data_IF_346352737225
#
_entry.id   IF_346352737225
#
_cell.length_a   1.000
_cell.length_b   1.000
_cell.length_c   1.000
_cell.angle_alpha   90.00
_cell.angle_beta   90.00
_cell.angle_gamma   90.00
#
_symmetry.space_group_name_H-M   'P 1'
#
loop_
_entity.id
_entity.type
_entity.pdbx_description
1 polymer ?
#
# COMPACT_ATOMS: atom_id res chain seq x y z
N UNK A 1 -18.36 -18.11 22.31
CA UNK A 1 -19.08 -17.83 23.10
C UNK A 1 -19.58 -16.01 22.79
N UNK A 2 -20.38 -15.42 22.47
CA UNK A 2 -20.51 -14.01 21.96
C UNK A 2 -20.52 -13.23 23.52
N UNK A 3 -19.58 -12.77 24.12
CA UNK A 3 -19.50 -12.16 25.28
C UNK A 3 -19.93 -10.90 25.16
N UNK A 4 -21.01 -10.08 25.60
CA UNK A 4 -21.30 -8.56 25.38
C UNK A 4 -20.08 -7.88 25.71
N UNK A 5 -19.23 -6.81 24.92
CA UNK A 5 -18.51 -6.17 24.86
C UNK A 5 -18.08 -5.44 26.85
N UNK A 6 -19.19 -5.21 27.38
CA UNK A 6 -19.05 -4.60 28.38
C UNK A 6 -18.53 -5.74 29.79
N UNK A 7 -19.36 -6.77 29.15
CA UNK A 7 -19.05 -7.64 30.12
C UNK A 7 -17.34 -8.69 30.12
N UNK A 8 -16.96 -8.37 28.89
CA UNK A 8 -16.05 -9.11 28.36
C UNK A 8 -14.61 -7.70 29.20
N UNK A 9 -14.72 -6.84 29.03
CA UNK A 9 -13.94 -5.88 29.71
C UNK A 9 -13.71 -5.95 31.45
N UNK A 10 -15.00 -5.93 32.00
CA UNK A 10 -15.49 -5.88 33.39
C UNK A 10 -14.45 -7.52 33.85
N UNK A 11 -14.73 -8.39 33.48
CA UNK A 11 -13.99 -9.71 33.25
C UNK A 11 -12.21 -9.71 33.48
N UNK A 12 -11.73 -8.69 32.18
CA UNK A 12 -10.54 -8.56 31.96
C UNK A 12 -9.83 -7.55 33.26
N UNK A 13 -10.61 -6.58 33.86
CA UNK A 13 -10.67 -5.89 34.42
C UNK A 13 -10.31 -6.46 36.29
N UNK A 14 -11.35 -7.46 36.31
CA UNK A 14 -11.13 -8.28 37.69
C UNK A 14 -9.85 -9.43 37.76
N UNK A 15 -9.55 -9.58 36.34
CA UNK A 15 -8.93 -10.89 36.23
C UNK A 15 -7.43 -10.27 36.30
N UNK A 16 -7.19 -8.89 35.95
CA UNK A 16 -5.80 -8.36 35.80
C UNK A 16 -5.83 -8.00 36.96
N UNK A 17 -6.09 -7.60 37.89
CA UNK A 17 -6.01 -6.97 39.60
C UNK A 17 -6.12 -8.14 40.82
N UNK A 18 -6.74 -9.42 40.13
CA UNK A 18 -6.78 -10.66 41.13
C UNK A 18 -5.56 -11.28 41.72
N UNK A 19 -5.18 -11.44 42.67
CA UNK A 19 -3.98 -11.57 43.40
C UNK A 19 -3.66 -13.37 43.52
N UNK A 20 -5.39 -14.14 43.44
CA UNK A 20 -5.10 -15.63 43.96
C UNK A 20 -5.32 -16.73 42.60
N UNK A 21 -5.26 -16.30 41.51
CA UNK A 21 -5.31 -17.55 40.18
C UNK A 21 -3.88 -17.65 39.95
N UNK A 22 -3.51 -18.42 40.86
CA UNK A 22 -2.58 -19.54 39.76
C UNK A 22 -1.46 -19.72 38.73
N UNK A 23 -2.54 -19.07 37.64
CA UNK A 23 -2.36 -19.04 36.25
C UNK A 23 -2.08 -17.99 35.63
N UNK A 24 -1.18 -17.64 34.86
CA UNK A 24 -1.64 -16.64 33.79
C UNK A 24 -1.87 -16.69 32.63
N UNK A 25 -2.40 -15.45 32.54
CA UNK A 25 -3.79 -15.58 31.54
C UNK A 25 -3.16 -13.91 30.77
N UNK A 26 -3.28 -14.10 29.17
CA UNK A 26 -3.48 -13.67 28.25
C UNK A 26 -4.39 -13.46 27.37
N UNK A 27 -5.04 -12.24 27.52
CA UNK A 27 -6.60 -11.49 26.56
C UNK A 27 -5.72 -10.57 25.28
N UNK A 28 -5.99 -11.55 24.42
CA UNK A 28 -5.94 -10.91 22.92
C UNK A 28 -6.93 -10.43 22.48
N UNK A 29 -6.97 -8.97 22.29
CA UNK A 29 -8.17 -8.33 21.39
C UNK A 29 -7.73 -8.16 19.98
N UNK A 30 -8.36 -8.59 19.48
CA UNK A 30 -8.06 -8.67 17.75
C UNK A 30 -9.25 -7.60 17.13
N UNK A 31 -9.09 -7.06 16.36
CA UNK A 31 -9.92 -5.53 15.98
C UNK A 31 -10.45 -4.49 16.85
N UNK A 32 -9.51 -4.19 17.79
CA UNK A 32 -9.41 -3.28 18.85
C UNK A 32 -10.16 -1.72 17.97
N UNK A 33 -9.55 -1.66 17.37
CA UNK A 33 -10.49 -0.56 15.85
C UNK A 33 -11.23 -0.28 15.92
N UNK A 34 -12.60 -1.29 16.19
CA UNK A 34 -13.93 -1.03 16.07
C UNK A 34 -14.21 -0.91 17.55
N UNK A 35 -13.82 -0.81 19.23
CA UNK A 35 -14.01 -0.79 20.14
C UNK A 35 -14.10 0.88 20.75
N UNK A 36 -13.18 1.32 19.97
CA UNK A 36 -13.18 2.86 20.00
C UNK A 36 -13.48 3.66 19.21
N UNK A 37 -14.38 4.83 18.62
CA UNK A 37 -14.65 6.17 17.89
C UNK A 37 -13.11 6.35 18.39
N UNK A 38 -13.23 7.79 17.18
CA UNK A 38 -11.51 8.24 17.43
C UNK A 38 -11.66 9.32 18.91
N UNK A 39 -10.50 9.64 19.27
CA UNK A 39 -10.36 10.01 20.44
C UNK A 39 -10.95 11.70 20.62
N UNK A 40 -11.28 11.94 19.92
CA UNK A 40 -12.08 13.47 19.72
C UNK A 40 -13.53 13.29 19.90
N UNK A 41 -14.04 11.99 19.45
CA UNK A 41 -15.22 12.25 19.40
C UNK A 41 -15.92 10.91 20.22
N UNK A 42 -14.99 10.20 21.23
CA UNK A 42 -15.33 9.12 22.47
C UNK A 42 -16.79 9.72 23.04
N UNK A 43 -17.69 8.40 22.95
CA UNK A 43 -19.30 8.11 23.72
C UNK A 43 -18.74 7.86 24.69
N UNK A 44 -19.66 8.44 26.13
CA UNK A 44 -19.71 8.27 27.53
C UNK A 44 -19.40 6.81 27.53
N UNK A 45 -20.16 5.98 27.34
CA UNK A 45 -19.65 4.24 27.29
C UNK A 45 -18.40 3.85 26.73
N UNK A 46 -17.74 4.44 26.13
CA UNK A 46 -16.32 4.03 25.54
C UNK A 46 -15.38 4.69 26.25
N UNK A 47 -15.78 6.24 27.13
CA UNK A 47 -14.78 6.70 28.27
C UNK A 47 -14.71 5.87 29.12
N UNK A 48 -16.04 5.70 29.56
CA UNK A 48 -15.78 4.76 31.02
C UNK A 48 -15.06 3.55 30.73
N UNK A 49 -14.87 2.82 29.85
CA UNK A 49 -14.61 1.33 29.50
C UNK A 49 -13.03 1.97 28.99
N UNK A 50 -12.60 2.99 28.76
CA UNK A 50 -11.02 3.37 28.76
C UNK A 50 -10.67 3.51 30.50
N UNK A 51 -11.24 4.16 30.64
CA UNK A 51 -11.10 4.73 32.50
C UNK A 51 -10.65 3.54 33.21
N UNK A 52 -11.58 2.46 33.06
CA UNK A 52 -11.89 1.04 33.50
C UNK A 52 -10.53 0.59 33.58
N UNK A 53 -10.10 0.13 32.21
CA UNK A 53 -8.52 0.01 31.75
C UNK A 53 -7.71 0.61 32.09
N UNK A 54 -7.63 1.81 32.14
CA UNK A 54 -6.65 2.36 32.60
C UNK A 54 -6.46 2.35 34.29
N UNK A 55 -7.60 2.20 35.07
CA UNK A 55 -7.29 2.15 36.41
C UNK A 55 -7.12 0.35 36.46
N UNK A 56 -7.95 -0.78 36.23
CA UNK A 56 -7.13 -1.71 36.52
C UNK A 56 -5.77 -1.90 35.67
N UNK A 57 -4.93 -1.31 34.51
CA UNK A 57 -3.54 -1.70 34.47
C UNK A 57 -2.77 -1.13 35.60
N UNK A 58 -3.42 -0.03 35.94
CA UNK A 58 -2.36 0.53 37.09
C UNK A 58 -2.52 -0.35 38.31
N UNK A 59 -3.38 -0.54 38.94
CA UNK A 59 -3.92 -1.27 40.24
C UNK A 59 -3.20 -3.00 39.68
N UNK A 60 -3.15 -3.74 38.68
CA UNK A 60 -2.62 -4.21 37.88
C UNK A 60 -0.66 -4.50 38.28
N UNK A 61 -0.37 -3.36 37.81
CA UNK A 61 1.27 -3.20 38.23
C UNK A 61 1.40 -2.46 39.58
N UNK A 62 0.92 -2.08 40.16
CA UNK A 62 1.02 -2.22 41.95
C UNK A 62 0.98 -3.40 42.67
N UNK A 63 0.33 -4.51 42.00
CA UNK A 63 0.11 -5.54 42.12
C UNK A 63 0.92 -6.37 42.30
N UNK A 64 1.86 -6.13 40.82
CA UNK A 64 3.07 -7.04 40.38
C UNK A 64 2.21 -8.29 39.67
N UNK A 65 1.10 -8.41 38.89
CA UNK A 65 0.18 -8.96 38.30
C UNK A 65 0.86 -9.45 37.10
N UNK A 66 0.90 -10.44 37.01
CA UNK A 66 1.82 -11.33 35.19
C UNK A 66 0.65 -11.64 34.51
N UNK A 67 -0.26 -10.86 34.48
CA UNK A 67 -1.69 -11.46 33.46
C UNK A 67 -1.19 -9.85 32.68
N UNK A 68 -1.60 -10.40 31.23
CA UNK A 68 -0.99 -9.80 29.83
C UNK A 68 -2.44 -9.35 29.66
N UNK A 69 -2.49 -8.09 28.88
CA UNK A 69 -3.46 -7.43 27.52
C UNK A 69 -2.75 -7.12 26.64
N UNK A 70 -3.50 -7.33 25.45
CA UNK A 70 -2.57 -7.02 24.16
C UNK A 70 -3.84 -6.76 23.23
N UNK A 71 -3.17 -5.92 22.48
CA UNK A 71 -4.46 -5.13 22.02
C UNK A 71 -3.31 -5.26 20.17
N UNK A 72 -4.31 -5.55 19.62
CA UNK A 72 -4.49 -6.11 17.93
C UNK A 72 -4.59 -4.71 17.11
N UNK A 73 -3.77 -3.74 16.50
CA UNK A 73 -4.22 -2.30 15.91
C UNK A 73 -3.41 -2.04 14.59
N UNK A 74 -4.34 -1.59 13.47
CA UNK A 74 -3.63 -1.21 12.00
C UNK A 74 -3.22 0.28 12.58
N UNK A 75 -3.86 1.23 13.71
CA UNK A 75 -2.78 2.26 13.68
C UNK A 75 -2.83 2.67 15.27
N UNK A 76 -1.93 3.41 15.74
CA UNK A 76 -1.48 3.57 17.10
C UNK A 76 -2.88 4.70 17.49
N UNK A 77 -3.76 5.51 16.66
CA UNK A 77 -4.36 6.56 16.86
C UNK A 77 -5.83 5.97 17.43
N UNK A 78 -6.28 5.02 17.57
CA UNK A 78 -7.26 4.39 18.04
C UNK A 78 -7.22 4.12 19.53
N UNK A 79 -5.93 4.38 19.98
CA UNK A 79 -6.43 3.85 21.71
C UNK A 79 -5.68 6.13 21.86
N UNK A 80 -6.25 6.65 23.19
CA UNK A 80 -6.20 7.84 23.25
C UNK A 80 -4.77 7.85 23.88
N UNK A 81 -3.75 8.95 23.35
CA UNK A 81 -2.57 9.16 23.93
C UNK A 81 -2.43 8.95 25.76
N UNK A 82 -3.76 9.51 26.57
CA UNK A 82 -3.18 9.52 27.62
C UNK A 82 -3.07 7.95 28.41
N UNK A 83 -3.45 7.00 27.23
CA UNK A 83 -3.49 5.61 28.29
C UNK A 83 -2.41 5.23 27.90
N UNK A 84 -1.75 5.24 27.18
CA UNK A 84 0.08 5.07 27.09
C UNK A 84 1.25 5.71 26.88
N UNK A 85 0.99 7.20 26.70
CA UNK A 85 1.78 7.59 27.15
C UNK A 85 2.22 7.93 28.12
N UNK A 86 4.16 8.19 28.54
CA UNK A 86 4.58 7.93 29.95
C UNK A 86 4.16 6.65 30.97
N UNK A 87 3.11 5.27 30.14
CA UNK A 87 3.03 4.87 31.01
C UNK A 87 3.83 3.22 30.92
N UNK A 88 4.67 3.08 32.01
CA UNK A 88 5.61 1.80 32.09
C UNK A 88 4.58 0.70 31.96
N UNK A 89 3.48 0.69 32.26
CA UNK A 89 2.94 -0.75 32.56
C UNK A 89 2.51 -1.19 30.53
N UNK A 90 2.67 -0.11 29.75
CA UNK A 90 2.32 -0.43 28.56
C UNK A 90 3.52 -0.50 27.59
N UNK A 91 3.50 -1.66 26.75
CA UNK A 91 4.28 -2.16 25.23
C UNK A 91 3.63 -1.55 24.10
N UNK A 92 4.36 -0.71 23.63
CA UNK A 92 4.28 -0.72 21.88
C UNK A 92 5.03 -1.31 20.94
N UNK A 93 4.85 -2.25 20.54
CA UNK A 93 5.61 -3.10 19.61
C UNK A 93 5.02 -3.08 18.01
N UNK A 94 5.51 -2.30 16.91
CA UNK A 94 5.15 -2.01 16.19
C UNK A 94 5.37 -2.82 14.91
N UNK A 95 4.95 -3.54 14.43
CA UNK A 95 4.93 -4.56 13.67
C UNK A 95 5.31 -3.90 12.16
N UNK A 96 7.11 -3.89 11.40
CA UNK A 96 7.00 -3.24 10.21
C UNK A 96 6.29 -4.49 9.48
N UNK A 97 6.47 -3.74 8.09
CA UNK A 97 6.15 -4.63 6.86
C UNK A 97 7.11 -5.51 6.82
N UNK A 98 7.08 -6.78 6.49
CA UNK A 98 7.81 -7.79 5.97
C UNK A 98 9.37 -7.12 4.96
N UNK A 99 10.78 -7.48 5.45
CA UNK A 99 11.59 -7.61 5.11
C UNK A 99 11.61 -7.95 3.51
N UNK A 100 12.69 -7.72 2.45
CA UNK A 100 12.97 -8.37 1.53
C UNK A 100 13.28 -10.14 1.54
N UNK A 101 14.16 -10.58 2.66
CA UNK A 101 14.46 -11.46 3.12
C UNK A 101 13.69 -12.72 3.80
N UNK A 102 12.52 -11.83 4.61
CA UNK A 102 11.64 -12.37 4.96
C UNK A 102 10.36 -12.81 4.00
N UNK A 103 10.17 -12.09 3.03
CA UNK A 103 9.13 -12.43 1.73
C UNK A 103 9.88 -13.56 1.08
N UNK A 104 11.31 -13.67 0.50
CA UNK A 104 12.06 -14.57 0.41
C UNK A 104 11.66 -15.89 0.67
N UNK A 105 12.00 -15.93 2.25
CA UNK A 105 11.58 -16.57 3.00
C UNK A 105 9.75 -17.41 2.80
N UNK A 106 9.69 -16.66 2.58
CA UNK A 106 7.94 -17.01 2.90
C UNK A 106 7.57 -17.65 1.46
N UNK A 107 7.61 -16.84 0.22
CA UNK A 107 8.14 -17.72 -0.98
C UNK A 107 8.45 -18.29 -1.11
N UNK A 108 9.64 -19.01 -0.96
CA UNK A 108 10.26 -20.56 -1.22
C UNK A 108 9.35 -21.22 0.36
N UNK A 109 8.84 -20.92 0.90
CA UNK A 109 7.74 -21.65 1.64
C UNK A 109 6.46 -22.04 1.03
N UNK A 110 6.04 -21.41 0.38
CA UNK A 110 5.45 -21.62 -0.79
C UNK A 110 5.48 -22.38 -2.23
N UNK A 111 6.89 -22.28 -2.35
CA UNK A 111 7.41 -22.57 -3.61
C UNK A 111 6.75 -23.87 -4.75
N UNK A 112 6.22 -24.17 -3.56
CA UNK A 112 5.12 -25.86 -4.15
C UNK A 112 4.22 -25.41 -5.02
N UNK A 113 3.05 -24.62 -4.79
CA UNK A 113 2.14 -23.42 -4.94
C UNK A 113 2.53 -22.82 -5.80
N UNK A 114 3.20 -22.19 -6.26
CA UNK A 114 4.21 -21.02 -7.26
C UNK A 114 4.31 -21.66 -8.67
N UNK A 115 3.30 -21.29 -9.71
CA UNK A 115 3.22 -21.55 -11.16
C UNK A 115 3.84 -20.01 -11.80
N UNK A 116 4.96 -20.04 -11.80
CA UNK A 116 5.75 -18.68 -12.21
C UNK A 116 7.22 -19.28 -13.00
N UNK A 117 7.62 -19.12 -14.01
CA UNK A 117 8.49 -19.22 -15.12
C UNK A 117 10.30 -18.94 -14.37
N UNK A 118 10.03 -18.28 -13.59
CA UNK A 118 11.26 -17.94 -12.56
C UNK A 118 11.78 -19.29 -11.62
N UNK A 119 12.55 -19.37 -11.42
CA UNK A 119 13.40 -20.10 -10.77
C UNK A 119 13.31 -19.83 -9.04
N UNK A 120 13.10 -20.87 -8.21
CA UNK A 120 12.43 -20.86 -6.77
C UNK A 120 13.36 -21.59 -5.74
N UNK A 121 14.28 -22.12 -6.46
CA UNK A 121 15.29 -22.70 -5.37
C UNK A 121 15.77 -21.99 -4.73
N UNK A 122 16.54 -22.62 -3.31
CA UNK A 122 17.06 -21.80 -2.46
C UNK A 122 18.48 -20.89 -2.82
N UNK A 123 18.46 -19.68 -2.57
CA UNK A 123 19.89 -19.25 -3.41
C UNK A 123 19.12 -18.64 -4.43
N UNK A 124 18.56 -19.42 -5.22
CA UNK A 124 18.55 -18.57 -6.92
C UNK A 124 18.79 -17.03 -6.92
N UNK A 125 18.83 -16.75 -8.23
CA UNK A 125 19.04 -14.82 -8.18
C UNK A 125 17.47 -14.82 -8.29
N UNK A 126 16.57 -15.57 -8.90
CA UNK A 126 15.61 -15.21 -9.06
C UNK A 126 14.44 -15.09 -7.88
N UNK A 127 14.66 -16.05 -6.79
CA UNK A 127 14.22 -15.96 -5.58
C UNK A 127 14.62 -15.03 -5.28
N UNK A 128 15.88 -14.10 -5.10
CA UNK A 128 16.01 -13.27 -4.06
C UNK A 128 15.54 -11.99 -5.13
N UNK A 129 15.75 -12.05 -6.36
CA UNK A 129 14.66 -10.89 -7.09
C UNK A 129 13.21 -10.92 -7.04
N UNK A 130 12.25 -12.27 -6.27
CA UNK A 130 11.13 -11.52 -6.42
C UNK A 130 10.69 -11.16 -4.90
N UNK A 131 11.83 -11.80 -3.68
CA UNK A 131 11.43 -11.11 -2.67
C UNK A 131 12.11 -9.62 -2.49
N UNK A 132 12.53 -8.95 -3.79
CA UNK A 132 12.78 -7.53 -3.82
C UNK A 132 11.76 -6.79 -4.62
N UNK A 133 11.33 -7.70 -5.63
CA UNK A 133 10.18 -7.03 -6.29
C UNK A 133 8.46 -6.86 -5.98
N UNK A 134 8.51 -7.85 -4.88
CA UNK A 134 7.32 -8.36 -4.02
C UNK A 134 7.73 -6.93 -3.16
N UNK A 135 8.16 -6.01 -3.30
CA UNK A 135 8.23 -4.84 -1.94
C UNK A 135 6.87 -4.22 -1.73
N UNK A 136 6.79 -3.64 -0.75
CA UNK A 136 5.37 -2.97 -0.07
C UNK A 136 4.16 -4.31 0.16
N UNK A 137 4.71 -5.58 -0.05
CA UNK A 137 3.39 -6.68 0.26
C UNK A 137 3.83 -7.32 1.66
N UNK A 138 2.48 -7.24 1.76
CA UNK A 138 2.66 -8.02 3.11
C UNK A 138 3.13 -10.21 3.04
N UNK A 139 3.42 -11.11 3.92
CA UNK A 139 3.42 -12.22 4.19
C UNK A 139 2.11 -12.77 3.99
N UNK A 140 1.03 -12.16 3.89
CA UNK A 140 -0.42 -12.77 3.45
C UNK A 140 -0.23 -12.44 2.05
N UNK A 141 -0.47 -11.06 1.68
CA UNK A 141 0.17 -11.03 -0.11
C UNK A 141 0.93 -12.05 -0.57
N UNK A 142 2.02 -12.44 -0.25
CA UNK A 142 2.74 -13.42 -1.18
C UNK A 142 2.35 -14.61 -1.26
N UNK A 143 1.11 -15.32 -0.18
CA UNK A 143 0.36 -16.60 -0.01
C UNK A 143 -0.77 -16.27 -1.15
N UNK A 144 -1.47 -15.30 -1.13
CA UNK A 144 -2.33 -14.87 -2.30
C UNK A 144 -1.75 -14.90 -3.57
N UNK A 145 -0.51 -14.17 -3.47
CA UNK A 145 0.17 -14.15 -4.99
C UNK A 145 0.48 -15.64 -5.33
N UNK A 146 1.07 -16.75 -4.42
CA UNK A 146 0.91 -18.20 -5.11
C UNK A 146 -0.63 -19.06 -5.13
N UNK A 147 -1.43 -18.47 -4.25
CA UNK A 147 -3.16 -19.15 -4.70
C UNK A 147 -3.38 -18.34 -6.59
N UNK A 148 -3.33 -17.25 -6.06
CA UNK A 148 -3.48 -16.52 -7.60
C UNK A 148 -3.00 -17.14 -8.62
N UNK A 149 -0.95 -17.72 -8.52
CA UNK A 149 -0.76 -18.23 -9.85
C UNK A 149 -0.81 -19.61 -10.03
N UNK A 150 -0.92 -20.14 -9.01
CA UNK A 150 -1.61 -21.17 -9.08
C UNK A 150 -3.12 -21.78 -10.08
N UNK A 151 -3.84 -20.75 -9.70
CA UNK A 151 -5.50 -20.62 -10.72
C UNK A 151 -5.22 -20.12 -11.80
N UNK A 152 -3.66 -19.33 -12.10
CA UNK A 152 -3.52 -18.66 -13.85
C UNK A 152 -3.77 -20.35 -14.63
N UNK A 153 -4.12 -20.10 -16.03
CA UNK A 153 -4.10 -21.21 -17.02
C UNK A 153 -2.74 -21.38 -17.75
N UNK A 154 -2.54 -20.30 -17.40
CA UNK A 154 -0.39 -19.94 -18.03
C UNK A 154 0.50 -19.71 -17.14
N UNK A 155 1.77 -20.57 -17.25
CA UNK A 155 2.91 -20.48 -16.14
C UNK A 155 2.83 -18.32 -17.19
N UNK A 156 3.46 -17.79 -15.22
CA UNK A 156 3.45 -16.32 -15.89
C UNK A 156 4.75 -15.85 -15.41
N UNK A 157 5.28 -14.79 -15.68
CA UNK A 157 6.40 -14.08 -15.05
C UNK A 157 6.34 -13.82 -14.08
N UNK A 158 6.72 -13.84 -12.46
CA UNK A 158 7.33 -13.13 -11.33
C UNK A 158 6.58 -11.91 -11.80
N UNK A 159 6.80 -11.07 -12.33
CA UNK A 159 6.59 -9.44 -12.63
C UNK A 159 5.29 -9.03 -13.03
N UNK A 160 4.58 -10.01 -13.84
CA UNK A 160 3.14 -10.05 -14.82
C UNK A 160 2.27 -10.56 -13.74
N UNK A 161 2.97 -11.84 -12.44
CA UNK A 161 1.63 -11.88 -11.62
C UNK A 161 2.01 -11.18 -10.53
N UNK A 162 2.48 -10.07 -10.14
CA UNK A 162 2.49 -9.51 -9.08
C UNK A 162 1.78 -7.98 -9.63
N UNK A 163 2.11 -7.67 -11.48
CA UNK A 163 1.11 -6.70 -11.61
C UNK A 163 -0.30 -7.39 -12.08
N UNK A 164 -0.51 -8.70 -12.43
CA UNK A 164 -1.63 -8.58 -12.06
C UNK A 164 -2.36 -8.57 -10.65
N UNK A 165 -1.77 -9.24 -9.59
CA UNK A 165 -2.22 -8.90 -8.53
C UNK A 165 -2.76 -7.66 -7.90
N UNK A 166 -1.49 -6.42 -8.10
CA UNK A 166 -1.91 -5.17 -8.00
C UNK A 166 -2.75 -4.42 -8.63
N UNK A 167 -2.59 -4.48 -9.95
CA UNK A 167 -3.92 -3.52 -10.94
C UNK A 167 -4.73 -4.27 -11.37
N UNK A 168 -4.54 -5.77 -11.20
CA UNK A 168 -5.73 -6.67 -12.44
C UNK A 168 -5.38 -6.36 -13.51
N UNK A 169 -4.09 -6.44 -14.08
CA UNK A 169 -3.75 -6.55 -15.19
C UNK A 169 -2.63 -7.75 -15.04
N UNK A 170 -2.62 -8.19 -16.39
CA UNK A 170 -1.36 -9.19 -16.80
C UNK A 170 -0.49 -8.31 -17.20
N UNK A 171 -0.47 -7.81 -18.24
CA UNK A 171 0.91 -7.23 -19.01
C UNK A 171 1.04 -5.24 -18.46
N UNK A 172 1.96 -5.12 -18.14
CA UNK A 172 2.28 -3.63 -18.24
C UNK A 172 2.55 -3.08 -19.60
N UNK A 173 1.70 -2.00 -19.96
CA UNK A 173 2.18 -1.45 -21.64
C UNK A 173 3.18 -1.25 -21.52
N UNK A 174 4.47 -0.84 -20.49
CA UNK A 174 5.56 -0.86 -20.75
C UNK A 174 6.11 -1.97 -21.35
N UNK A 175 5.78 -3.45 -20.75
CA UNK A 175 6.75 -4.45 -21.30
C UNK A 175 5.95 -4.74 -22.89
N UNK A 176 4.80 -4.14 -23.39
CA UNK A 176 4.61 -4.23 -24.78
C UNK A 176 5.67 -3.51 -25.81
N UNK A 177 6.50 -2.49 -25.25
CA UNK A 177 7.05 -1.88 -25.48
C UNK A 177 8.56 -2.42 -25.70
N UNK A 178 8.54 -2.54 -27.18
CA UNK A 178 10.21 -3.19 -27.83
C UNK A 178 11.04 -2.25 -28.92
N UNK A 179 12.41 -2.65 -28.85
CA UNK A 179 13.57 -1.90 -29.34
C UNK A 179 13.04 -1.18 -31.03
N UNK A 180 12.06 -1.96 -31.45
CA UNK A 180 11.66 -1.54 -32.54
C UNK A 180 10.92 -0.73 -32.53
N UNK A 181 9.61 -0.94 -32.08
CA UNK A 181 8.28 0.12 -31.29
C UNK A 181 9.27 1.44 -30.79
N UNK A 182 10.16 1.79 -30.06
CA UNK A 182 10.66 2.88 -29.93
C UNK A 182 11.55 3.63 -31.17
N UNK A 183 12.42 2.80 -31.91
CA UNK A 183 12.56 3.32 -32.87
C UNK A 183 11.93 4.26 -33.85
N UNK A 184 10.29 3.64 -33.83
CA UNK A 184 8.90 4.64 -34.48
C UNK A 184 8.53 5.49 -33.59
N UNK A 185 9.30 6.08 -32.29
CA UNK A 185 8.58 7.03 -31.76
C UNK A 185 8.80 8.14 -32.19
N UNK A 186 9.71 8.77 -32.84
CA UNK A 186 9.92 9.86 -33.56
C UNK A 186 9.18 10.05 -34.67
N UNK A 187 9.24 8.98 -35.30
CA UNK A 187 7.93 9.13 -36.62
C UNK A 187 7.02 9.03 -36.17
N UNK A 188 6.39 8.19 -35.44
CA UNK A 188 4.65 8.05 -35.34
C UNK A 188 4.27 9.52 -34.23
N UNK A 189 5.20 9.96 -33.45
CA UNK A 189 4.86 11.44 -32.81
C UNK A 189 4.42 12.77 -33.30
N UNK A 190 5.55 12.82 -34.41
CA UNK A 190 5.85 13.36 -35.99
C UNK A 190 4.60 13.53 -37.04
N UNK A 191 3.86 12.61 -37.11
CA UNK A 191 2.47 12.42 -37.97
C UNK A 191 1.31 13.79 -37.24
N UNK A 192 1.43 13.54 -35.58
CA UNK A 192 0.36 14.64 -35.19
C UNK A 192 1.02 15.88 -34.78
N UNK A 193 2.23 15.94 -34.34
CA UNK A 193 2.43 16.94 -33.65
C UNK A 193 3.77 17.65 -35.09
N UNK A 194 3.47 18.92 -35.90
CA UNK A 194 4.27 19.67 -36.30
C UNK A 194 5.14 20.76 -35.93
N UNK A 195 6.61 20.71 -36.63
CA UNK A 195 7.71 21.87 -35.93
C UNK A 195 8.04 21.34 -34.18
N UNK A 196 7.60 20.70 -33.67
CA UNK A 196 8.44 20.53 -32.25
C UNK A 196 9.28 19.90 -32.05
N UNK A 197 10.16 19.23 -32.60
CA UNK A 197 11.21 18.26 -33.29
C UNK A 197 11.68 18.22 -31.71
N UNK A 198 12.50 19.01 -31.19
CA UNK A 198 13.30 18.87 -29.59
C UNK A 198 12.61 18.69 -28.87
N UNK A 199 10.90 19.05 -28.64
CA UNK A 199 10.02 18.39 -27.45
C UNK A 199 10.05 16.70 -28.04
N UNK A 200 10.01 16.27 -28.95
CA UNK A 200 9.73 14.91 -29.27
C UNK A 200 10.98 14.10 -29.07
N UNK A 201 12.01 14.75 -29.46
CA UNK A 201 13.42 14.17 -29.16
C UNK A 201 13.64 14.09 -27.86
N UNK A 202 13.13 14.97 -27.00
CA UNK A 202 13.09 15.15 -25.50
C UNK A 202 12.36 13.66 -25.22
N UNK A 203 10.76 13.85 -25.89
CA UNK A 203 10.77 12.62 -25.14
C UNK A 203 11.18 10.98 -25.41
N UNK A 204 11.38 11.06 -26.43
CA UNK A 204 12.21 9.77 -27.16
C UNK A 204 13.84 9.42 -26.31
N UNK A 205 14.33 10.27 -25.59
CA UNK A 205 15.13 10.26 -24.47
C UNK A 205 15.16 9.51 -23.59
N UNK A 206 13.34 10.19 -22.84
CA UNK A 206 12.86 9.92 -21.33
C UNK A 206 12.57 8.31 -21.55
N UNK A 207 11.65 7.99 -23.04
CA UNK A 207 11.53 6.87 -22.77
C UNK A 207 12.24 5.50 -23.56
N UNK A 208 13.49 5.86 -24.53
CA UNK A 208 14.68 4.91 -23.99
C UNK A 208 15.07 5.11 -23.10
N UNK A 209 15.23 5.80 -21.53
CA UNK A 209 15.95 5.83 -20.54
C UNK A 209 14.52 4.68 -19.77
N UNK A 210 13.83 4.80 -19.90
CA UNK A 210 12.58 4.12 -19.37
C UNK A 210 13.10 2.86 -19.14
N UNK A 211 12.41 2.27 -20.95
CA UNK A 211 12.77 1.17 -21.41
C UNK A 211 14.18 0.83 -21.03
N UNK A 212 15.33 0.89 -21.18
CA UNK A 212 16.78 0.44 -20.67
C UNK A 212 16.63 0.32 -19.38
N UNK A 213 16.44 0.97 -18.43
CA UNK A 213 15.97 1.06 -16.86
C UNK A 213 15.01 -0.04 -16.41
N UNK A 214 14.19 -0.48 -17.43
CA UNK A 214 13.33 -1.63 -16.86
C UNK A 214 13.74 -2.61 -17.49
N UNK A 215 14.56 -2.85 -18.31
CA UNK A 215 15.57 -3.96 -19.06
C UNK A 215 16.62 -4.07 -18.23
N UNK A 216 17.28 -3.31 -17.50
CA UNK A 216 18.85 -3.75 -16.62
C UNK A 216 18.31 -2.84 -15.12
N UNK A 217 18.20 -3.00 -14.34
CA UNK A 217 18.93 -2.63 -12.95
C UNK A 217 17.11 -1.75 -11.93
N UNK A 218 16.15 -2.18 -11.72
CA UNK A 218 15.87 -1.74 -10.65
C UNK A 218 14.90 -2.05 -9.67
N UNK A 219 16.37 -2.78 -8.63
CA UNK A 219 15.64 -3.67 -7.43
C UNK A 219 15.40 -2.14 -6.15
N UNK A 220 14.36 -2.38 -5.59
CA UNK A 220 14.13 -1.87 -4.07
C UNK A 220 14.65 -0.14 -4.44
N UNK A 221 13.17 0.72 -3.94
CA UNK A 221 13.03 1.92 -3.87
C UNK A 221 12.48 2.93 -4.93
N UNK A 222 12.56 2.41 -6.43
CA UNK A 222 12.08 3.14 -7.45
C UNK A 222 11.08 2.33 -8.10
N UNK A 223 10.23 1.54 -7.40
CA UNK A 223 8.99 1.29 -8.17
C UNK A 223 7.81 2.57 -8.08
N UNK A 224 8.27 3.32 -6.88
CA UNK A 224 7.40 4.58 -6.86
C UNK A 224 7.68 6.06 -7.27
N UNK A 225 8.70 5.79 -8.07
CA UNK A 225 9.24 6.52 -8.74
C UNK A 225 8.98 6.64 -10.41
N UNK A 226 8.48 7.99 -11.04
CA UNK A 226 7.89 8.24 -12.54
C UNK A 226 8.87 7.56 -13.26
N UNK A 227 8.27 7.35 -14.23
CA UNK A 227 8.83 6.45 -15.11
C UNK A 227 9.90 7.70 -16.30
N UNK A 228 9.41 8.82 -16.23
CA UNK A 228 9.74 9.72 -16.51
C UNK A 228 9.11 11.49 -16.20
N UNK A 229 9.93 12.61 -15.89
CA UNK A 229 8.96 13.36 -15.92
C UNK A 229 9.61 14.58 -16.92
N UNK A 230 8.43 15.05 -17.63
CA UNK A 230 8.48 15.96 -18.87
C UNK A 230 7.60 17.59 -18.01
N UNK A 231 8.30 18.36 -18.41
CA UNK A 231 8.19 20.16 -18.18
C UNK A 231 7.96 20.51 -19.37
N UNK A 232 6.64 20.45 -20.09
CA UNK A 232 6.27 21.07 -21.62
C UNK A 232 5.81 22.99 -21.34
N UNK A 233 6.86 23.67 -22.38
CA UNK A 233 6.61 24.98 -21.71
C UNK A 233 6.06 25.46 -23.03
N UNK A 234 5.44 26.59 -23.43
CA UNK A 234 5.39 27.27 -24.24
C UNK A 234 3.80 28.61 -24.23
N UNK A 235 3.46 28.88 -25.65
CA UNK A 235 2.36 29.58 -25.18
C UNK A 235 1.24 28.81 -25.95
N UNK A 236 0.25 29.21 -25.55
CA UNK A 236 -1.02 28.51 -25.44
C UNK A 236 -1.15 28.15 -27.43
N UNK A 237 -1.45 26.89 -27.40
CA UNK A 237 -2.47 26.64 -28.90
C UNK A 237 -1.04 25.57 -29.83
N UNK A 238 0.61 25.75 -28.75
CA UNK A 238 1.53 25.08 -29.71
C UNK A 238 1.65 24.03 -29.67
N UNK A 239 0.68 22.91 -29.03
CA UNK A 239 0.57 21.75 -29.12
C UNK A 239 1.30 20.79 -27.86
N UNK A 240 1.55 21.32 -26.66
CA UNK A 240 1.77 20.49 -25.39
C UNK A 240 0.94 19.44 -24.84
N UNK A 241 -0.65 20.25 -25.11
CA UNK A 241 -1.45 19.25 -24.79
C UNK A 241 -1.81 17.77 -25.69
N UNK A 242 -1.25 18.02 -27.03
CA UNK A 242 -1.46 17.68 -28.14
C UNK A 242 -0.30 16.28 -27.95
N UNK A 243 1.02 16.96 -27.67
CA UNK A 243 2.16 15.90 -27.20
C UNK A 243 1.92 14.78 -26.28
N UNK A 244 1.24 15.46 -24.49
CA UNK A 244 1.09 14.56 -23.75
C UNK A 244 -0.20 13.57 -24.61
N UNK A 245 -1.59 13.96 -25.06
CA UNK A 245 -2.42 12.76 -26.05
C UNK A 245 -1.57 11.86 -26.53
N UNK A 246 -0.93 12.65 -27.26
CA UNK A 246 0.18 11.48 -28.36
C UNK A 246 0.98 10.78 -28.07
N UNK A 247 1.55 11.00 -26.96
CA UNK A 247 2.25 9.84 -26.58
C UNK A 247 1.83 8.87 -25.02
N UNK A 248 0.32 9.24 -24.72
CA UNK A 248 -0.74 8.52 -24.27
C UNK A 248 -1.23 7.30 -25.50
N UNK A 249 -0.92 7.90 -25.95
CA UNK A 249 -1.79 6.83 -27.58
C UNK A 249 -0.64 5.64 -27.60
N UNK A 250 0.90 6.28 -28.05
CA UNK A 250 1.62 6.01 -28.42
C UNK A 250 2.15 4.45 -27.76
N UNK A 251 2.03 4.40 -26.05
CA UNK A 251 2.38 3.92 -25.11
C UNK A 251 1.67 2.76 -24.74
N UNK A 252 -0.05 3.38 -24.91
CA UNK A 252 -1.22 2.45 -23.85
C UNK A 252 -2.29 2.38 -25.09
N UNK A 253 -2.19 2.84 -26.34
CA UNK A 253 -2.45 2.95 -27.51
C UNK A 253 -4.05 3.82 -27.47
N UNK A 254 -4.56 4.41 -26.29
CA UNK A 254 -5.43 5.39 -26.13
C UNK A 254 -4.83 6.39 -25.60
N UNK A 255 -5.47 7.87 -26.47
CA UNK A 255 -5.07 9.06 -25.95
C UNK A 255 -5.87 9.19 -24.37
N UNK A 256 -6.88 8.73 -23.87
CA UNK A 256 -7.51 9.19 -23.01
C UNK A 256 -6.95 8.00 -21.60
N UNK A 257 -5.82 7.79 -21.61
CA UNK A 257 -4.77 6.72 -20.59
C UNK A 257 -3.86 7.74 -20.04
N UNK A 258 -4.31 9.11 -20.05
CA UNK A 258 -3.74 9.84 -19.18
C UNK A 258 -4.92 10.36 -18.04
N UNK A 259 -4.35 10.35 -16.76
CA UNK A 259 -4.88 11.83 -15.56
C UNK A 259 -4.80 12.97 -15.62
N UNK A 260 -5.57 13.72 -16.37
CA UNK A 260 -5.54 15.19 -16.06
C UNK A 260 -6.02 16.03 -14.84
N UNK A 261 -4.88 16.52 -14.38
CA UNK A 261 -5.03 17.51 -13.74
C UNK A 261 -5.25 18.77 -13.83
N UNK A 262 -6.54 19.62 -13.83
CA UNK A 262 -5.90 20.86 -14.11
C UNK A 262 -5.74 21.90 -13.33
N UNK A 263 -4.67 22.43 -13.04
CA UNK A 263 -4.49 23.42 -12.02
C UNK A 263 -4.99 25.07 -11.93
N UNK A 264 -5.84 25.24 -12.86
CA UNK A 264 -6.50 26.24 -12.79
C UNK A 264 -7.58 26.23 -11.62
N UNK A 265 -8.35 24.72 -11.80
CA UNK A 265 -9.20 24.40 -10.77
C UNK A 265 -8.48 23.99 -8.91
N UNK A 266 -7.16 23.88 -8.72
CA UNK A 266 -6.59 24.10 -7.79
C UNK A 266 -5.92 25.46 -7.41
N UNK A 267 -6.46 26.71 -7.69
CA UNK A 267 -5.91 27.64 -6.86
C UNK A 267 -6.69 27.97 -6.13
N UNK A 268 -7.41 27.57 -5.26
CA UNK A 268 -8.09 27.92 -3.95
C UNK A 268 -7.65 26.95 -2.75
N UNK A 269 -7.54 27.93 -1.60
CA UNK A 269 -6.99 27.28 -0.76
C UNK A 269 -7.71 25.85 0.37
N UNK A 270 -8.61 25.42 -0.24
CA UNK A 270 -9.24 24.15 0.39
C UNK A 270 -9.32 23.30 -1.44
N UNK A 271 -8.51 23.63 -2.57
CA UNK A 271 -8.32 22.48 -3.32
C UNK A 271 -7.35 21.34 -3.86
N UNK A 272 -6.58 21.44 -2.66
CA UNK A 272 -5.98 20.49 -2.13
C UNK A 272 -6.46 18.81 -1.81
N UNK A 273 -7.75 19.18 -0.79
CA UNK A 273 -8.28 18.39 -1.17
C UNK A 273 -8.90 17.59 -1.81
N UNK A 274 -9.13 17.81 -2.96
CA UNK A 274 -9.24 16.90 -3.31
C UNK A 274 -8.04 16.17 -4.74
N UNK A 275 -6.87 16.88 -4.28
CA UNK A 275 -6.02 15.76 -5.04
C UNK A 275 -5.43 15.09 -4.05
N UNK A 276 -5.36 15.50 -2.51
CA UNK A 276 -5.05 14.16 -1.93
C UNK A 276 -6.21 13.42 -1.03
N UNK A 277 -7.29 13.50 -1.17
CA UNK A 277 -8.58 13.45 -0.41
C UNK A 277 -8.70 13.86 0.76
N UNK A 278 -9.80 14.27 1.36
CA UNK A 278 -10.18 14.76 2.14
C UNK A 278 -9.46 14.50 3.44
N UNK A 279 -9.08 15.14 4.54
CA UNK A 279 -8.29 14.90 5.52
C UNK A 279 -9.20 13.66 6.26
N UNK A 280 -8.82 12.39 7.23
CA UNK A 280 -9.45 11.54 7.54
C UNK A 280 -10.30 12.15 8.99
N UNK A 281 -11.98 11.61 8.30
CA UNK A 281 -12.30 12.49 9.23
C UNK A 281 -13.71 13.07 8.25
N UNK A 282 -14.06 13.06 7.10
CA UNK A 282 -14.98 13.60 6.20
C UNK A 282 -15.48 12.79 5.51
N UNK A 283 -16.65 12.31 5.47
CA UNK A 283 -17.42 11.51 4.56
C UNK A 283 -18.17 12.27 3.49
N UNK A 284 -17.16 11.53 2.16
CA UNK A 284 -17.78 11.95 1.14
C UNK A 284 -18.66 11.10 0.83
N UNK A 285 -20.54 11.43 0.96
CA UNK A 285 -21.59 10.84 0.76
C UNK A 285 -21.14 10.77 -1.16
N UNK A 286 -21.24 9.11 -1.37
CA UNK A 286 -21.11 8.70 -2.71
C UNK A 286 -22.53 9.45 -3.40
N UNK A 287 -22.67 10.23 -3.89
CA UNK A 287 -24.72 10.15 -4.41
C UNK A 287 -24.51 9.41 -6.52
N UNK A 288 -25.38 8.04 -5.60
CA UNK A 288 -25.42 7.75 -6.77
C UNK A 288 -26.06 8.04 -7.64
N UNK A 289 -26.34 8.21 -9.00
CA UNK A 289 -27.44 8.13 -9.96
C UNK A 289 -27.41 8.86 -11.33
N UNK A 290 -27.09 8.35 -12.54
CA UNK A 290 -27.83 7.79 -13.52
C UNK A 290 -27.60 7.18 -14.47
#
# INVERSE_FOLDING_TARGET
MKVPEEEFFEVVAKTLTSEKQNQKIAFVIDWSNYLFGPANALTAQERRLLQTIGTSLRDAQKARSQHLLVFIMPTQNVLPPSLYLNNAAIAQVPIPYPSAKEREEAILANKTVFKVQQDLEPNSADLVEFGVQSDGLSLKDIQNLAYLSSQQKEILSVRALISLYKFGKKDSPWEKLDHKRLQEVKTTLQKRLKGQDHAIDAVEKILKRAYTGLSGLQHSSKAKSPKGVLFLVGPTGVGKTELARSLAEFLFGEEEACIRFDMSEFNHEHADQRLLGAPPGMWVLKREGS
#
